data_IF_294271559689
#
_entry.id   IF_294271559689
#
_cell.length_a   1.000
_cell.length_b   1.000
_cell.length_c   1.000
_cell.angle_alpha   90.00
_cell.angle_beta   90.00
_cell.angle_gamma   90.00
#
_symmetry.space_group_name_H-M   'P 1'
#
loop_
_entity.id
_entity.type
_entity.pdbx_description
1 polymer ?
#
# COMPACT_ATOMS: atom_id res chain seq x y z
N UNK A 1 -2.04 -11.10 72.18
CA UNK A 1 -1.64 -10.21 71.10
C UNK A 1 -0.62 -10.81 70.29
N UNK A 2 -1.53 -10.90 68.79
CA UNK A 2 -0.95 -11.11 67.39
C UNK A 2 -0.16 -10.10 67.00
N UNK A 3 0.63 -9.69 65.59
CA UNK A 3 0.69 -10.88 64.46
C UNK A 3 1.95 -10.36 63.86
N UNK A 4 2.73 -11.26 63.39
CA UNK A 4 2.94 -11.86 62.01
C UNK A 4 3.54 -10.86 61.32
N UNK A 5 5.33 -11.24 61.38
CA UNK A 5 6.11 -10.58 60.14
C UNK A 5 5.42 -10.92 59.25
N UNK A 6 5.32 -9.98 57.99
CA UNK A 6 5.36 -9.82 56.24
C UNK A 6 6.53 -9.51 55.95
N UNK A 7 6.46 -10.70 55.15
CA UNK A 7 8.02 -10.62 54.34
C UNK A 7 7.33 -10.74 52.79
N UNK A 8 7.36 -10.66 52.06
CA UNK A 8 7.70 -10.49 50.07
C UNK A 8 6.61 -10.67 49.22
N UNK A 9 6.48 -9.66 48.63
CA UNK A 9 6.15 -9.83 46.87
C UNK A 9 5.56 -10.64 46.09
N UNK A 10 4.82 -9.69 45.54
CA UNK A 10 4.00 -10.06 44.24
C UNK A 10 4.16 -8.13 43.87
N UNK A 11 5.35 -8.27 42.46
CA UNK A 11 5.44 -8.68 41.51
C UNK A 11 4.50 -8.35 40.27
N UNK A 12 4.83 -7.69 39.71
CA UNK A 12 4.19 -7.30 37.77
C UNK A 12 2.81 -7.38 37.96
N UNK A 13 1.78 -6.09 37.73
CA UNK A 13 0.71 -6.37 37.28
C UNK A 13 1.61 -5.85 35.17
N UNK A 14 0.69 -6.75 34.73
CA UNK A 14 1.24 -6.95 33.50
C UNK A 14 1.15 -6.14 32.33
N UNK A 15 1.97 -5.45 31.75
CA UNK A 15 1.76 -4.32 30.64
C UNK A 15 1.59 -5.59 29.82
N UNK A 16 0.38 -5.70 29.25
CA UNK A 16 -0.58 -6.11 28.34
C UNK A 16 -0.39 -5.00 27.55
N UNK A 17 0.61 -4.20 27.12
CA UNK A 17 0.97 -3.95 26.04
C UNK A 17 0.82 -4.72 24.68
N UNK A 18 -0.13 -5.27 24.12
CA UNK A 18 -0.36 -6.00 22.74
C UNK A 18 0.36 -5.55 22.21
N UNK A 19 1.52 -6.71 22.07
CA UNK A 19 2.20 -6.56 20.89
C UNK A 19 1.67 -6.81 19.45
N UNK A 20 1.38 -5.99 18.78
CA UNK A 20 0.23 -5.77 17.72
C UNK A 20 1.80 -6.63 16.60
N UNK A 21 1.30 -7.31 15.99
CA UNK A 21 1.91 -8.27 15.26
C UNK A 21 2.83 -6.79 14.74
N UNK A 22 4.10 -6.91 14.01
CA UNK A 22 4.98 -5.94 13.89
C UNK A 22 5.10 -6.15 12.15
N UNK A 23 3.59 -6.22 11.43
CA UNK A 23 3.51 -6.49 10.04
C UNK A 23 1.97 -6.48 9.73
N UNK A 24 1.24 -6.62 11.02
CA UNK A 24 -0.02 -5.78 10.38
C UNK A 24 -0.21 -5.36 9.46
N UNK A 25 -0.79 -5.21 8.19
CA UNK A 25 -1.04 -3.86 7.32
C UNK A 25 -2.06 -3.38 8.03
N UNK A 26 -1.38 -1.75 7.93
CA UNK A 26 -2.05 -0.60 8.17
C UNK A 26 -3.92 -0.47 8.34
N UNK A 27 -4.57 -0.65 9.13
CA UNK A 27 -5.89 -0.18 8.86
C UNK A 27 -6.37 1.26 7.53
N UNK A 28 -7.25 1.29 7.06
CA UNK A 28 -7.95 2.43 6.08
C UNK A 28 -6.99 3.73 6.81
N UNK A 29 -7.57 4.20 7.83
CA UNK A 29 -6.91 5.21 8.43
C UNK A 29 -6.08 5.24 8.79
N UNK A 30 -5.52 4.52 9.36
CA UNK A 30 -3.75 4.67 9.60
C UNK A 30 -3.31 5.33 8.19
N UNK A 31 -3.34 3.90 7.64
CA UNK A 31 -2.67 4.02 6.06
C UNK A 31 -2.94 5.82 5.24
N UNK A 32 -3.85 6.09 5.77
CA UNK A 32 -4.59 7.52 5.06
C UNK A 32 -3.93 8.44 5.68
N UNK A 33 -4.11 8.52 7.25
CA UNK A 33 -2.85 9.28 7.72
C UNK A 33 -1.68 9.26 7.22
N UNK A 34 -0.77 8.09 7.70
CA UNK A 34 0.55 7.90 7.32
C UNK A 34 0.85 7.93 5.90
N UNK A 35 0.00 8.07 4.76
CA UNK A 35 0.14 8.66 3.07
C UNK A 35 -0.02 10.07 3.19
N UNK A 36 -0.86 10.71 3.78
CA UNK A 36 -1.05 12.00 4.07
C UNK A 36 0.81 12.53 4.79
N UNK A 37 0.95 11.87 5.94
CA UNK A 37 2.30 12.93 6.39
C UNK A 37 3.72 12.13 5.53
N UNK A 38 3.96 10.79 4.93
CA UNK A 38 4.89 10.12 3.69
C UNK A 38 4.72 10.79 2.66
N UNK A 39 4.09 11.58 2.28
CA UNK A 39 3.89 12.60 0.97
C UNK A 39 2.93 13.81 0.79
N UNK A 40 3.43 14.45 2.03
CA UNK A 40 2.99 15.67 2.56
C UNK A 40 3.39 16.92 1.32
N UNK A 41 4.19 16.56 0.70
CA UNK A 41 4.95 17.28 0.03
C UNK A 41 4.42 17.36 -1.57
N UNK A 42 3.52 16.39 -1.62
CA UNK A 42 2.66 16.35 -3.03
C UNK A 42 1.17 16.58 -2.95
N UNK A 43 0.79 16.92 -1.92
CA UNK A 43 -0.34 17.74 -1.48
C UNK A 43 -1.41 16.29 -1.78
N UNK A 44 -1.45 15.31 -0.69
CA UNK A 44 -2.11 14.01 -0.80
C UNK A 44 -3.72 14.01 -0.17
N UNK A 45 -4.67 14.39 -0.82
CA UNK A 45 -6.05 13.90 -0.83
C UNK A 45 -7.10 13.02 -1.09
N UNK A 46 -7.71 13.16 0.36
CA UNK A 46 -8.63 11.76 0.03
C UNK A 46 -10.51 12.13 0.28
N UNK A 47 -11.22 11.95 -1.38
CA UNK A 47 -12.28 12.49 -1.71
C UNK A 47 -13.15 10.79 -1.70
N UNK A 48 -14.14 11.05 -1.10
CA UNK A 48 -15.12 9.50 -1.78
C UNK A 48 -15.59 9.86 -3.13
N UNK A 49 -15.20 8.49 -3.27
CA UNK A 49 -15.55 8.19 -5.25
C UNK A 49 -16.60 8.04 -5.09
N UNK A 50 -17.44 8.35 -6.05
CA UNK A 50 -18.82 7.94 -6.37
C UNK A 50 -18.68 6.81 -7.08
N UNK A 51 -19.38 5.99 -6.72
CA UNK A 51 -19.10 4.32 -6.80
C UNK A 51 -20.75 3.94 -7.67
N UNK A 52 -20.91 3.93 -9.27
CA UNK A 52 -22.03 3.47 -9.68
C UNK A 52 -21.83 1.77 -9.93
N UNK A 53 -21.99 1.10 -9.20
CA UNK A 53 -21.81 0.03 -8.69
C UNK A 53 -23.34 -1.04 -9.39
N UNK A 54 -23.50 -2.11 -10.10
CA UNK A 54 -24.73 -2.69 -10.12
C UNK A 54 -25.00 -3.82 -9.16
N UNK A 55 -23.96 -4.21 -8.35
CA UNK A 55 -24.18 -5.08 -7.00
C UNK A 55 -23.79 -3.94 -5.67
N UNK A 56 -24.15 -4.65 -4.89
CA UNK A 56 -24.05 -3.94 -3.48
C UNK A 56 -22.53 -4.33 -2.95
N UNK A 57 -21.87 -2.45 -3.45
CA UNK A 57 -20.78 -3.23 -2.78
C UNK A 57 -20.50 -2.47 -0.94
N UNK A 58 -20.18 -3.49 -0.35
CA UNK A 58 -19.93 -2.75 1.35
C UNK A 58 -18.53 -1.96 1.24
N UNK A 59 -17.35 -1.91 0.19
CA UNK A 59 -16.69 -0.99 0.29
C UNK A 59 -16.48 0.58 -0.09
N UNK A 60 -16.15 1.16 0.62
CA UNK A 60 -15.76 2.37 0.24
C UNK A 60 -14.72 2.66 -0.13
N UNK A 61 -14.95 3.21 -1.47
CA UNK A 61 -13.96 3.79 -2.59
C UNK A 61 -13.47 5.05 -2.64
N UNK A 62 -12.37 5.63 -2.22
CA UNK A 62 -12.14 6.78 -1.85
C UNK A 62 -10.90 7.20 -3.52
N UNK A 63 -11.06 8.54 -4.15
CA UNK A 63 -10.19 8.77 -4.68
C UNK A 63 -9.17 9.68 -4.27
N UNK A 64 -7.98 9.43 -4.57
CA UNK A 64 -6.78 10.20 -4.23
C UNK A 64 -6.06 10.87 -5.29
N UNK A 65 -6.41 12.11 -4.38
CA UNK A 65 -5.89 13.45 -5.82
C UNK A 65 -4.27 13.48 -4.97
N UNK A 66 -3.44 13.94 -5.97
CA UNK A 66 -2.15 14.35 -5.55
C UNK A 66 -1.75 16.05 -6.15
N UNK A 67 -1.02 17.02 -6.34
CA UNK A 67 -0.35 17.66 -7.22
C UNK A 67 0.48 17.53 -8.06
N UNK A 68 1.03 15.95 -7.72
CA UNK A 68 2.10 14.95 -8.99
C UNK A 68 1.63 14.48 -10.03
N UNK A 69 1.26 14.57 -10.81
CA UNK A 69 0.41 13.89 -12.18
C UNK A 69 0.64 12.11 -11.46
N UNK A 70 0.17 12.10 -10.55
CA UNK A 70 -0.28 10.94 -10.04
C UNK A 70 -1.32 10.70 -9.63
N UNK A 71 -2.31 9.43 -10.03
CA UNK A 71 -3.61 9.88 -9.57
C UNK A 71 -3.91 7.84 -8.59
N UNK A 72 -4.56 7.70 -7.59
CA UNK A 72 -4.62 7.02 -6.87
C UNK A 72 -6.35 6.60 -6.50
N UNK A 73 -6.33 5.62 -5.99
CA UNK A 73 -7.44 4.87 -5.84
C UNK A 73 -7.35 4.28 -4.22
N UNK A 74 -7.78 4.56 -3.24
CA UNK A 74 -7.94 3.30 -2.18
C UNK A 74 -9.53 2.93 -1.70
N UNK A 75 -9.93 1.71 -1.95
CA UNK A 75 -10.80 0.95 -1.59
C UNK A 75 -10.62 -0.01 0.17
N UNK A 76 -11.95 0.40 0.75
CA UNK A 76 -11.73 0.09 2.03
C UNK A 76 -12.95 -1.06 2.44
N UNK A 77 -13.11 -1.92 3.38
CA UNK A 77 -13.89 -2.88 4.27
C UNK A 77 -13.94 -2.24 5.02
N UNK A 78 -14.91 -1.53 5.89
CA UNK A 78 -14.43 -0.77 7.42
C UNK A 78 -13.18 -0.32 7.48
N UNK A 79 -12.57 -0.55 8.45
CA UNK A 79 -11.50 0.09 8.59
C UNK A 79 -10.21 -0.97 8.22
N UNK A 80 -10.10 -2.03 7.40
CA UNK A 80 -9.52 -2.75 6.31
C UNK A 80 -9.36 -2.41 5.48
N UNK A 81 -7.87 -2.16 4.67
CA UNK A 81 -7.48 -2.20 3.58
C UNK A 81 -7.75 -3.00 2.74
N UNK A 82 -8.95 -2.88 1.73
CA UNK A 82 -8.54 -4.01 0.78
C UNK A 82 -7.95 -4.21 -0.77
N UNK A 83 -7.57 -2.84 -1.36
CA UNK A 83 -7.05 -2.52 -2.37
C UNK A 83 -6.55 -0.64 -2.48
N UNK A 84 -5.20 -0.43 -2.44
CA UNK A 84 -4.40 0.40 -2.97
C UNK A 84 -3.82 0.76 -4.07
N UNK A 85 -4.42 1.67 -5.31
CA UNK A 85 -3.60 1.77 -6.57
C UNK A 85 -3.61 2.89 -6.98
N UNK A 86 -2.34 3.13 -8.05
CA UNK A 86 -1.34 4.04 -7.63
C UNK A 86 -1.02 3.87 -9.35
N UNK A 87 -1.28 5.42 -10.17
CA UNK A 87 -1.04 4.93 -12.01
C UNK A 87 -0.14 6.45 -12.43
N UNK A 88 0.66 6.48 -13.05
CA UNK A 88 0.75 7.45 -14.27
C UNK A 88 1.12 6.87 -15.33
N UNK A 89 0.72 8.39 -16.50
CA UNK A 89 0.49 7.93 -17.68
C UNK A 89 1.81 7.76 -18.21
N UNK A 90 1.96 6.95 -19.02
CA UNK A 90 3.31 6.83 -19.95
C UNK A 90 3.09 6.91 -21.64
N UNK A 91 4.12 7.78 -22.15
CA UNK A 91 5.47 7.73 -21.83
C UNK A 91 5.73 9.25 -20.69
N UNK A 92 6.17 8.48 -19.32
CA UNK A 92 6.01 9.61 -18.49
C UNK A 92 7.19 10.76 -18.49
N UNK A 93 7.33 11.72 -17.88
CA UNK A 93 8.88 12.69 -18.02
C UNK A 93 9.70 12.22 -16.35
N UNK A 94 10.72 12.41 -16.61
CA UNK A 94 11.62 11.73 -15.78
C UNK A 94 10.99 12.85 -14.43
N UNK A 95 10.41 13.64 -14.06
CA UNK A 95 9.68 14.27 -12.86
C UNK A 95 8.74 13.27 -12.26
N UNK A 96 7.93 13.14 -13.59
CA UNK A 96 6.54 12.52 -12.86
C UNK A 96 7.12 10.96 -12.52
N UNK A 97 8.15 10.49 -13.32
CA UNK A 97 8.84 9.07 -12.98
C UNK A 97 9.12 9.14 -11.69
N UNK A 98 10.09 10.37 -11.29
CA UNK A 98 10.45 10.30 -9.63
C UNK A 98 9.40 10.30 -8.73
N UNK A 99 8.19 11.46 -8.81
CA UNK A 99 7.17 11.66 -8.29
C UNK A 99 6.34 10.05 -7.53
N UNK A 100 6.05 9.64 -8.57
CA UNK A 100 5.40 8.22 -8.71
C UNK A 100 6.42 6.58 -7.72
N UNK A 101 7.74 6.96 -8.31
CA UNK A 101 8.68 5.72 -7.16
C UNK A 101 8.31 6.62 -6.00
N UNK A 102 8.51 7.46 -5.71
CA UNK A 102 8.72 8.48 -4.42
C UNK A 102 6.99 8.19 -3.42
N UNK A 103 6.08 8.39 -4.27
CA UNK A 103 4.67 7.91 -4.08
C UNK A 103 4.09 6.51 -3.33
N UNK A 104 5.08 5.59 -4.35
CA UNK A 104 5.13 3.93 -4.25
C UNK A 104 6.22 3.96 -3.19
N UNK A 105 6.88 4.68 -2.57
CA UNK A 105 7.65 4.51 -1.68
C UNK A 105 7.10 5.20 -0.01
N UNK A 106 6.35 5.70 -0.41
CA UNK A 106 5.66 6.42 0.86
C UNK A 106 4.74 5.39 1.23
N UNK A 107 3.82 4.92 0.09
CA UNK A 107 2.42 4.05 0.23
C UNK A 107 2.76 2.67 1.31
N UNK A 108 4.47 2.02 0.49
CA UNK A 108 4.91 1.04 0.67
C UNK A 108 5.16 1.40 2.56
N UNK A 109 6.03 2.47 2.58
CA UNK A 109 5.74 2.54 4.39
C UNK A 109 4.60 2.90 4.88
N UNK A 110 3.33 3.42 4.14
CA UNK A 110 2.32 3.38 5.35
C UNK A 110 1.47 2.28 5.24
N UNK A 111 1.82 1.48 4.38
CA UNK A 111 0.82 0.12 4.32
C UNK A 111 1.39 -1.34 5.52
N UNK A 112 3.09 -0.95 5.19
CA UNK A 112 4.12 -2.29 5.57
C UNK A 112 5.14 -1.63 6.49
N UNK A 113 5.36 -0.11 6.84
CA UNK A 113 6.16 0.14 7.58
C UNK A 113 7.78 -0.10 6.76
N UNK A 114 7.47 -0.37 5.84
CA UNK A 114 9.11 -0.60 5.22
C UNK A 114 9.87 1.03 5.15
N UNK A 115 10.85 0.49 5.06
CA UNK A 115 11.57 1.85 5.13
C UNK A 115 12.12 1.89 3.21
N UNK A 116 12.70 3.36 3.10
CA UNK A 116 12.75 3.44 1.69
C UNK A 116 13.97 2.99 0.85
N UNK A 117 14.74 1.94 1.34
CA UNK A 117 15.69 1.30 1.16
C UNK A 117 15.49 -0.08 0.41
N UNK A 118 14.91 -0.88 1.39
CA UNK A 118 13.66 -2.05 1.14
C UNK A 118 12.73 -1.90 0.17
N UNK A 119 11.80 -0.57 -0.01
CA UNK A 119 10.81 -0.50 -0.92
C UNK A 119 11.38 -0.20 -1.88
N UNK A 120 12.56 0.51 -2.41
CA UNK A 120 13.10 0.21 -3.70
C UNK A 120 13.70 -0.69 -4.15
N UNK A 121 14.39 -1.69 -3.42
CA UNK A 121 14.83 -3.00 -3.47
C UNK A 121 13.22 -3.50 -3.98
N UNK A 122 12.64 -3.90 -3.81
CA UNK A 122 11.38 -4.32 -4.21
C UNK A 122 10.64 -3.93 -5.66
N UNK A 123 10.62 -2.64 -5.83
CA UNK A 123 9.87 -1.79 -6.71
C UNK A 123 11.10 -1.66 -8.16
N UNK A 124 12.14 -1.84 -7.37
CA UNK A 124 13.06 -1.79 -8.98
C UNK A 124 13.14 -3.11 -9.20
N UNK A 125 12.61 -4.85 -8.62
CA UNK A 125 12.45 -6.10 -9.42
C UNK A 125 11.12 -5.82 -10.25
N UNK A 126 10.14 -5.68 -9.17
CA UNK A 126 8.66 -5.42 -9.66
C UNK A 126 8.64 -5.04 -11.33
N UNK A 127 8.97 -3.74 -11.22
CA UNK A 127 9.12 -2.74 -12.27
C UNK A 127 9.99 -3.09 -13.35
N UNK A 128 11.05 -3.50 -13.37
CA UNK A 128 11.99 -4.47 -14.31
C UNK A 128 11.18 -5.52 -14.96
N UNK A 129 10.49 -6.70 -14.46
CA UNK A 129 9.69 -7.87 -14.62
C UNK A 129 8.68 -6.98 -15.20
N UNK A 130 8.18 -6.31 -15.24
CA UNK A 130 6.60 -5.70 -15.77
C UNK A 130 7.29 -4.89 -17.06
N UNK A 131 8.59 -4.28 -16.80
CA UNK A 131 8.56 -4.21 -18.73
C UNK A 131 9.43 -4.95 -19.58
N UNK A 132 10.02 -5.64 -18.72
CA UNK A 132 10.95 -6.87 -19.88
C UNK A 132 9.42 -7.58 -20.69
N UNK A 133 8.56 -8.12 -19.49
CA UNK A 133 7.29 -8.47 -19.89
C UNK A 133 6.43 -8.23 -21.11
N UNK A 134 6.63 -6.75 -20.86
CA UNK A 134 5.72 -5.41 -21.73
C UNK A 134 6.25 -5.61 -23.13
N UNK A 135 8.06 -5.58 -22.93
CA UNK A 135 8.19 -5.03 -24.20
C UNK A 135 8.71 -6.51 -24.93
N UNK A 136 8.85 -7.92 -24.37
CA UNK A 136 8.48 -9.16 -25.25
C UNK A 136 6.92 -9.54 -25.72
N UNK A 137 6.15 -8.85 -25.12
CA UNK A 137 4.64 -9.17 -25.33
C UNK A 137 4.56 -8.15 -26.53
N UNK A 138 4.79 -7.34 -26.90
CA UNK A 138 5.31 -6.11 -27.72
C UNK A 138 6.00 -6.71 -28.93
N UNK A 139 6.87 -7.67 -29.19
CA UNK A 139 7.44 -8.34 -29.76
C UNK A 139 7.01 -9.69 -30.52
N UNK A 140 5.60 -10.25 -29.36
CA UNK A 140 4.79 -11.42 -29.65
C UNK A 140 3.90 -10.72 -30.48
N UNK A 141 3.08 -9.12 -30.49
CA UNK A 141 2.19 -8.68 -30.74
C UNK A 141 1.25 -8.90 -30.16
N UNK A 142 0.56 -9.62 -28.61
CA UNK A 142 0.07 -9.72 -27.85
C UNK A 142 -0.66 -8.69 -26.79
N UNK A 143 -1.68 -8.45 -26.46
CA UNK A 143 -2.52 -7.56 -26.09
C UNK A 143 -1.39 -7.21 -24.70
N UNK A 144 -1.53 -5.65 -24.59
CA UNK A 144 -0.71 -4.67 -24.15
C UNK A 144 -1.00 -4.20 -21.90
N UNK A 145 -0.75 -5.06 -21.78
CA UNK A 145 -0.88 -5.19 -20.14
C UNK A 145 0.46 -6.84 -19.35
N UNK A 146 1.33 -6.12 -18.84
CA UNK A 146 2.26 -6.56 -18.08
C UNK A 146 2.35 -6.60 -17.26
N UNK A 147 2.35 -7.60 -16.24
CA UNK A 147 2.27 -7.26 -14.92
C UNK A 147 3.38 -8.33 -13.65
N UNK A 148 3.73 -7.92 -12.46
CA UNK A 148 4.16 -8.83 -11.58
C UNK A 148 3.69 -8.30 -10.51
N UNK A 149 3.16 -9.65 -9.75
CA UNK A 149 2.35 -10.03 -8.38
C UNK A 149 3.39 -10.57 -7.57
N UNK A 150 3.99 -10.06 -6.18
CA UNK A 150 4.61 -10.24 -4.94
C UNK A 150 3.64 -10.50 -3.46
N UNK A 151 3.61 -11.82 -3.37
CA UNK A 151 3.28 -11.96 -2.13
C UNK A 151 4.07 -12.08 -1.16
N UNK A 152 3.71 -10.81 0.22
CA UNK A 152 4.59 -10.53 1.39
C UNK A 152 3.96 -11.31 2.49
N UNK A 153 4.36 -12.42 2.90
CA UNK A 153 4.55 -13.56 4.16
C UNK A 153 5.54 -12.25 5.15
N UNK A 154 5.02 -11.76 6.11
CA UNK A 154 3.63 -12.16 6.83
C UNK A 154 2.50 -11.01 6.40
N UNK A 155 1.69 -11.18 6.39
CA UNK A 155 0.17 -10.40 6.18
C UNK A 155 -0.30 -10.89 5.39
N UNK A 156 -0.73 -11.80 4.19
CA UNK A 156 -1.26 -12.00 3.10
C UNK A 156 -1.46 -10.69 2.33
N UNK A 157 -0.08 -9.84 1.97
CA UNK A 157 -0.43 -8.64 1.54
C UNK A 157 0.35 -8.88 -0.30
N UNK A 158 -0.53 -8.65 -1.02
CA UNK A 158 0.18 -8.57 -2.60
C UNK A 158 0.14 -7.65 -3.29
N UNK A 159 1.78 -7.16 -3.90
CA UNK A 159 2.05 -5.97 -3.98
C UNK A 159 2.03 -6.62 -5.30
N UNK A 160 1.41 -5.34 -6.76
CA UNK A 160 1.51 -5.72 -7.92
C UNK A 160 1.55 -4.45 -8.67
N UNK A 161 3.02 -5.14 -9.81
CA UNK A 161 3.04 -3.82 -10.65
C UNK A 161 2.42 -4.19 -11.66
N UNK A 162 2.21 -2.95 -12.30
CA UNK A 162 1.61 -3.45 -13.90
C UNK A 162 2.04 -2.28 -15.15
N UNK A 163 2.58 -2.70 -16.39
CA UNK A 163 2.85 -1.77 -17.22
C UNK A 163 1.89 -1.95 -18.49
N UNK A 164 1.90 -0.84 -19.16
CA UNK A 164 1.02 -0.77 -20.56
C UNK A 164 2.03 0.37 -21.37
N UNK A 165 1.20 0.38 -22.49
CA UNK A 165 1.18 1.16 -23.44
C UNK A 165 1.40 2.47 -22.85
N UNK A 166 0.18 3.13 -22.39
CA UNK A 166 -0.46 4.29 -22.02
C UNK A 166 0.13 4.40 -20.26
N UNK A 167 0.11 3.57 -19.47
CA UNK A 167 -0.19 3.26 -18.14
C UNK A 167 1.30 2.74 -17.10
N UNK A 168 1.77 3.20 -16.29
CA UNK A 168 2.15 1.72 -15.21
C UNK A 168 1.49 2.09 -13.77
N UNK A 169 0.96 1.14 -13.49
CA UNK A 169 0.31 1.36 -12.38
C UNK A 169 0.79 0.13 -10.91
N UNK A 170 1.06 0.63 -10.09
CA UNK A 170 0.99 0.22 -8.48
C UNK A 170 -0.19 -0.21 -7.42
N UNK A 171 0.01 -1.55 -7.46
CA UNK A 171 -1.00 -1.83 -6.24
C UNK A 171 -0.85 -2.38 -5.16
N UNK A 172 -1.28 -2.52 -4.59
CA UNK A 172 -1.49 -2.83 -2.84
C UNK A 172 -2.72 -4.03 -2.56
N UNK A 173 -2.82 -5.10 -2.37
CA UNK A 173 -3.99 -6.18 -1.57
C UNK A 173 -3.69 -6.42 -0.17
N UNK A 174 -4.54 -6.09 0.02
CA UNK A 174 -4.90 -6.77 1.40
C UNK A 174 -5.71 -7.88 1.44
N UNK A 175 -5.91 -8.64 2.61
CA UNK A 175 -6.24 -9.61 3.03
C UNK A 175 -8.03 -9.92 2.58
N UNK A 176 -8.95 -8.91 2.82
CA UNK A 176 -10.40 -8.92 2.05
C UNK A 176 -10.20 -8.25 0.65
N UNK A 177 -9.01 -8.25 -0.27
CA UNK A 177 -9.09 -7.74 -1.47
C UNK A 177 -8.78 -8.93 -2.42
N UNK A 178 -9.07 -10.39 -2.13
CA UNK A 178 -8.42 -11.53 -2.72
C UNK A 178 -10.08 -11.93 -2.98
#
# INVERSE_FOLDING_TARGET
>A
MGLRSTVLALALAAACAGAQPAWALSGCDAFTAALRTGASDMGVEFSRAIVVSRSRSDASVYDVTTKVDVDATLSCRGDELVRFEARVGEPAKARTSTNFERFQIAALKAALGWDAAKSRGVLKGMSGDAREFRDASRERGDVYVAGKTEEHVPGNVSLGMMATDSDRTFVIVGPAGE
#
